data_IF_698648727351
#
_entry.id   IF_698648727351
#
_cell.length_a   1.000
_cell.length_b   1.000
_cell.length_c   1.000
_cell.angle_alpha   90.00
_cell.angle_beta   90.00
_cell.angle_gamma   90.00
#
_symmetry.space_group_name_H-M   'P 1'
#
loop_
_entity.id
_entity.type
_entity.pdbx_description
1 polymer ?
#
# COMPACT_ATOMS: atom_id res chain seq x y z
N UNK A 1 15.96 4.15 -33.46
CA UNK A 1 15.39 5.23 -32.53
C UNK A 1 15.15 4.90 -31.26
N UNK A 2 15.16 5.50 -30.11
CA UNK A 2 14.75 5.05 -29.06
C UNK A 2 13.37 5.24 -28.75
N UNK A 3 12.57 4.32 -28.46
CA UNK A 3 11.40 4.36 -27.76
C UNK A 3 11.55 5.45 -26.71
N UNK A 4 10.33 6.70 -26.97
CA UNK A 4 10.30 7.73 -25.88
C UNK A 4 8.78 7.93 -25.18
N UNK A 5 9.09 7.38 -23.89
CA UNK A 5 7.65 7.65 -22.87
C UNK A 5 7.99 8.91 -21.92
N UNK A 6 6.53 9.45 -21.88
CA UNK A 6 6.33 10.68 -21.12
C UNK A 6 4.97 10.39 -20.50
N UNK A 7 5.31 10.73 -18.95
CA UNK A 7 4.07 10.20 -18.29
C UNK A 7 3.55 12.08 -17.75
N UNK A 8 2.57 12.20 -17.70
CA UNK A 8 2.10 13.20 -17.10
C UNK A 8 0.67 12.70 -15.95
N UNK A 9 0.27 13.78 -14.89
CA UNK A 9 -0.57 13.53 -13.87
C UNK A 9 -1.20 15.10 -13.73
N UNK A 10 -3.17 15.03 -13.28
CA UNK A 10 -3.39 15.64 -13.52
C UNK A 10 -4.16 15.96 -11.80
N UNK A 11 -4.53 16.80 -10.58
CA UNK A 11 -4.99 16.13 -9.63
C UNK A 11 -5.76 17.47 -9.68
N UNK A 12 -7.18 16.31 -8.98
CA UNK A 12 -8.29 17.80 -8.88
C UNK A 12 -9.43 17.08 -7.50
N UNK A 13 -10.49 17.81 -6.43
CA UNK A 13 -10.72 17.73 -5.70
C UNK A 13 -12.02 17.72 -6.04
N UNK A 14 -13.05 16.85 -5.81
CA UNK A 14 -14.76 16.65 -6.26
C UNK A 14 -15.22 15.81 -4.88
N UNK A 15 -16.50 16.44 -4.59
CA UNK A 15 -17.21 15.69 -3.40
C UNK A 15 -16.01 15.23 -2.11
N UNK A 16 -15.11 16.22 -1.40
CA UNK A 16 -14.30 15.16 -0.55
C UNK A 16 -13.18 14.35 -0.62
N UNK A 17 -13.46 14.19 -2.25
CA UNK A 17 -12.44 12.96 -2.58
C UNK A 17 -11.44 13.25 -3.45
N UNK A 18 -10.45 12.52 -3.50
CA UNK A 18 -9.38 13.54 -4.43
C UNK A 18 -9.13 12.50 -5.72
N UNK A 19 -9.09 13.32 -7.00
CA UNK A 19 -9.18 12.53 -8.06
C UNK A 19 -8.09 12.94 -8.84
N UNK A 20 -7.28 11.71 -9.48
CA UNK A 20 -6.17 11.77 -10.05
C UNK A 20 -6.21 11.07 -11.20
N UNK A 21 -5.88 11.99 -11.91
CA UNK A 21 -5.66 11.62 -13.68
C UNK A 21 -4.01 11.44 -14.30
N UNK A 22 -4.17 10.54 -14.86
CA UNK A 22 -2.94 10.17 -15.52
C UNK A 22 -2.52 9.70 -16.85
N UNK A 23 -1.60 10.27 -17.41
CA UNK A 23 -2.02 10.17 -18.71
C UNK A 23 -0.47 9.65 -19.19
N UNK A 24 -0.41 8.40 -19.68
CA UNK A 24 1.06 7.90 -20.17
C UNK A 24 1.06 7.91 -21.93
N UNK A 25 2.15 8.57 -22.58
CA UNK A 25 2.24 8.57 -24.04
C UNK A 25 3.56 7.99 -24.08
N UNK A 26 3.62 7.19 -25.08
CA UNK A 26 4.42 6.05 -26.01
C UNK A 26 4.39 6.11 -26.96
N UNK A 27 5.90 6.62 -27.74
CA UNK A 27 6.08 6.45 -29.23
C UNK A 27 7.32 5.81 -29.37
N UNK A 28 6.22 4.73 -30.26
CA UNK A 28 7.08 3.25 -30.92
C UNK A 28 7.87 3.32 -31.50
N UNK A 29 8.84 2.81 -31.99
CA UNK A 29 10.22 2.61 -32.99
C UNK A 29 9.60 2.80 -34.41
N UNK A 30 8.00 2.80 -34.86
CA UNK A 30 7.65 3.15 -35.76
C UNK A 30 6.88 4.65 -35.90
N UNK A 31 7.23 5.52 -35.29
CA UNK A 31 6.46 7.00 -34.65
C UNK A 31 5.25 6.90 -34.27
N UNK A 32 4.98 6.11 -33.96
CA UNK A 32 3.15 5.72 -33.33
C UNK A 32 3.02 5.97 -31.93
N UNK A 33 2.23 6.86 -31.75
CA UNK A 33 1.93 7.30 -30.59
C UNK A 33 0.73 6.88 -29.65
N UNK A 34 0.82 6.19 -28.78
CA UNK A 34 0.25 5.41 -27.44
C UNK A 34 -0.25 6.08 -26.54
N UNK A 35 -1.08 6.70 -26.44
CA UNK A 35 -1.84 6.90 -24.57
C UNK A 35 -2.43 6.35 -23.90
N UNK A 36 -1.91 6.20 -23.05
CA UNK A 36 -2.84 5.40 -22.03
C UNK A 36 -3.46 6.63 -20.49
N UNK A 37 -4.91 6.57 -20.60
CA UNK A 37 -5.52 7.11 -19.51
C UNK A 37 -5.87 6.71 -18.33
N UNK A 38 -4.79 6.87 -16.97
CA UNK A 38 -6.21 6.18 -15.86
C UNK A 38 -6.31 7.06 -15.29
N UNK A 39 -8.12 6.64 -14.22
CA UNK A 39 -8.02 7.99 -13.22
C UNK A 39 -8.19 7.16 -12.02
N UNK A 40 -8.26 7.19 -10.83
CA UNK A 40 -8.07 6.86 -10.07
C UNK A 40 -8.75 8.03 -8.97
N UNK A 41 -9.42 7.38 -7.90
CA UNK A 41 -10.13 8.14 -6.83
C UNK A 41 -9.37 8.16 -5.35
N UNK A 42 -8.80 8.90 -4.89
CA UNK A 42 -8.11 8.73 -3.59
C UNK A 42 -6.89 8.03 -3.21
N UNK A 43 -6.28 7.53 -2.81
CA UNK A 43 -4.78 6.91 -2.55
C UNK A 43 -4.40 5.44 -3.47
N UNK A 44 -5.55 4.90 -4.18
CA UNK A 44 -5.57 3.77 -5.19
C UNK A 44 -4.66 4.53 -6.30
N UNK A 45 -4.96 5.96 -6.89
CA UNK A 45 -3.71 6.25 -7.89
C UNK A 45 -2.65 6.43 -7.35
N UNK A 46 -2.12 6.33 -6.39
CA UNK A 46 -0.94 6.59 -6.13
C UNK A 46 0.25 5.37 -6.26
N UNK A 47 -0.77 4.04 -5.85
CA UNK A 47 -0.21 2.98 -5.89
C UNK A 47 -0.09 2.39 -7.29
N UNK A 48 -1.26 2.53 -8.28
CA UNK A 48 -0.72 2.85 -9.66
C UNK A 48 0.60 3.38 -10.48
N UNK A 49 0.44 4.74 -10.44
CA UNK A 49 1.66 5.52 -9.84
C UNK A 49 2.79 4.71 -9.96
N UNK A 50 2.90 3.94 -9.13
CA UNK A 50 4.76 3.92 -8.55
C UNK A 50 4.36 2.60 -9.23
N UNK A 51 3.14 1.50 -9.55
CA UNK A 51 3.74 0.42 -10.21
C UNK A 51 4.30 0.75 -11.41
N UNK A 52 3.48 1.79 -12.57
CA UNK A 52 3.90 2.08 -13.70
C UNK A 52 5.29 2.62 -13.31
N UNK A 53 6.33 3.00 -12.58
CA UNK A 53 7.42 3.49 -12.58
C UNK A 53 8.40 2.59 -11.90
N UNK A 54 7.83 1.04 -11.81
CA UNK A 54 8.73 0.25 -11.68
C UNK A 54 8.60 -0.49 -13.23
N UNK A 55 8.13 -0.18 -13.84
CA UNK A 55 8.25 -1.01 -15.17
C UNK A 55 9.35 -0.58 -16.07
N UNK A 56 9.83 0.42 -15.87
CA UNK A 56 10.86 1.27 -16.57
C UNK A 56 12.82 0.56 -16.29
N UNK A 57 12.23 -0.68 -16.12
CA UNK A 57 13.54 -1.52 -16.03
C UNK A 57 14.64 -1.04 -17.32
N UNK A 58 14.36 -0.12 -18.27
CA UNK A 58 15.43 -0.03 -19.37
C UNK A 58 15.81 1.55 -19.57
N UNK A 59 16.16 2.54 -18.86
CA UNK A 59 17.00 3.42 -19.37
C UNK A 59 17.99 3.88 -18.36
N UNK A 60 19.15 3.60 -18.72
CA UNK A 60 20.49 4.46 -18.12
C UNK A 60 20.55 5.80 -18.27
N UNK A 61 20.06 6.96 -17.24
CA UNK A 61 20.15 7.89 -17.43
C UNK A 61 19.57 8.36 -16.36
N UNK A 62 20.11 8.31 -14.75
CA UNK A 62 19.76 8.84 -13.69
C UNK A 62 20.00 10.18 -13.34
N UNK A 63 20.54 10.72 -14.22
CA UNK A 63 20.62 12.59 -13.60
C UNK A 63 20.20 12.99 -14.82
N UNK A 64 19.05 13.97 -14.56
CA UNK A 64 18.15 14.72 -15.24
C UNK A 64 16.95 15.04 -14.65
N UNK A 65 16.68 14.90 -13.18
CA UNK A 65 15.33 15.47 -12.95
C UNK A 65 16.02 16.53 -11.41
N UNK A 66 16.20 17.73 -11.33
CA UNK A 66 16.32 18.48 -9.68
C UNK A 66 15.31 18.20 -9.32
N UNK A 67 15.34 17.69 -7.63
CA UNK A 67 14.56 17.78 -6.95
C UNK A 67 14.28 18.97 -5.95
N UNK A 68 14.80 20.36 -6.68
CA UNK A 68 15.02 21.62 -6.20
C UNK A 68 13.26 21.93 -5.55
N UNK A 69 12.84 21.84 -6.56
CA UNK A 69 11.60 22.96 -6.36
C UNK A 69 10.68 22.12 -5.45
N UNK A 70 11.08 21.16 -4.62
CA UNK A 70 10.11 20.27 -3.36
C UNK A 70 11.08 20.14 -2.10
N UNK A 71 11.77 20.86 -2.11
CA UNK A 71 12.41 21.31 -0.27
C UNK A 71 12.44 22.63 -0.07
N UNK A 72 11.15 23.16 0.63
CA UNK A 72 11.83 23.99 2.20
C UNK A 72 12.03 23.47 3.35
N UNK A 73 13.28 23.16 3.66
CA UNK A 73 13.38 22.38 5.20
C UNK A 73 13.04 23.41 6.09
N UNK A 74 12.45 23.43 7.00
CA UNK A 74 11.73 24.07 7.91
C UNK A 74 13.10 23.55 9.21
N UNK A 75 13.57 23.92 9.60
CA UNK A 75 14.87 24.18 10.49
C UNK A 75 13.85 23.75 11.87
N UNK A 76 13.57 22.57 12.66
CA UNK A 76 13.51 22.52 13.90
C UNK A 76 14.41 22.04 14.67
N UNK A 77 14.81 22.75 16.10
CA UNK A 77 16.22 22.60 16.70
C UNK A 77 15.94 21.55 17.66
N UNK A 78 17.16 20.50 17.80
CA UNK A 78 16.98 19.59 18.55
C UNK A 78 16.37 20.28 20.12
N UNK A 79 15.43 19.41 21.08
CA UNK A 79 15.49 19.11 22.08
C UNK A 79 14.84 18.02 22.78
N UNK A 80 16.28 17.48 23.36
CA UNK A 80 16.42 16.04 23.94
C UNK A 80 15.32 15.91 25.00
N UNK A 81 14.41 14.72 24.85
CA UNK A 81 13.96 13.95 26.01
C UNK A 81 13.68 12.72 25.63
N UNK A 82 14.63 11.64 26.31
CA UNK A 82 14.69 9.92 25.99
C UNK A 82 13.61 9.82 26.44
N UNK A 83 12.34 9.67 25.68
CA UNK A 83 11.01 8.92 25.50
C UNK A 83 11.41 7.59 25.39
N UNK A 84 11.32 6.87 26.88
CA UNK A 84 10.84 5.34 27.41
C UNK A 84 10.73 4.67 25.89
N UNK A 85 11.22 3.51 24.92
CA UNK A 85 10.66 2.57 24.76
C UNK A 85 9.19 2.02 25.01
N UNK A 86 8.76 1.70 24.15
CA UNK A 86 7.10 1.47 24.96
C UNK A 86 6.97 -0.12 24.97
N UNK A 87 6.94 -0.36 26.26
CA UNK A 87 6.41 -1.92 26.13
C UNK A 87 5.44 -2.39 25.40
N UNK A 88 5.12 -3.72 25.08
CA UNK A 88 4.22 -3.83 24.24
C UNK A 88 2.90 -4.79 25.14
N UNK A 89 1.79 -3.52 24.94
CA UNK A 89 0.62 -3.51 25.92
C UNK A 89 -0.05 -4.96 25.45
N UNK A 90 -0.72 -5.35 26.77
CA UNK A 90 -1.82 -6.56 26.44
C UNK A 90 -2.35 -6.18 25.24
N UNK A 91 -3.46 -4.76 25.02
CA UNK A 91 -4.25 -4.67 24.26
C UNK A 91 -3.41 -4.55 22.70
N UNK A 92 -2.30 -4.36 22.35
CA UNK A 92 -2.00 -4.77 21.49
C UNK A 92 -1.41 -5.90 20.68
N UNK A 93 -1.07 -6.82 21.66
CA UNK A 93 -0.93 -8.22 21.35
C UNK A 93 -2.44 -8.60 21.25
N UNK A 94 -3.46 -8.74 21.72
CA UNK A 94 -4.93 -8.80 20.96
C UNK A 94 -5.19 -8.59 19.50
N UNK A 95 -4.68 -6.76 19.47
CA UNK A 95 -5.31 -6.71 18.12
C UNK A 95 -4.06 -7.10 17.05
N UNK A 96 -3.02 -7.55 17.12
CA UNK A 96 -1.93 -8.74 16.55
C UNK A 96 -2.54 -9.87 16.60
N UNK A 97 -3.90 -10.41 17.84
CA UNK A 97 -4.04 -12.05 17.31
C UNK A 97 -4.77 -11.96 16.90
N UNK A 98 -6.10 -11.11 16.76
CA UNK A 98 -7.13 -10.87 16.13
C UNK A 98 -7.21 -10.61 14.40
N UNK A 99 -6.25 -9.77 14.18
CA UNK A 99 -6.18 -9.25 13.00
C UNK A 99 -5.25 -10.50 12.07
N UNK A 100 -4.20 -11.60 12.72
CA UNK A 100 -3.60 -12.72 12.35
C UNK A 100 -4.76 -13.64 11.82
N UNK A 101 -5.02 -14.10 12.91
CA UNK A 101 -6.54 -15.03 12.83
C UNK A 101 -7.87 -14.47 12.07
N UNK A 102 -8.07 -13.46 11.55
CA UNK A 102 -9.02 -13.04 10.95
C UNK A 102 -8.40 -13.08 9.36
N UNK A 103 -7.33 -12.79 8.92
CA UNK A 103 -6.38 -12.90 7.95
C UNK A 103 -6.29 -14.27 7.24
N UNK A 104 -6.24 -15.19 8.14
CA UNK A 104 -6.25 -16.62 8.35
C UNK A 104 -7.20 -17.41 7.73
N UNK A 105 -8.44 -16.90 8.48
CA UNK A 105 -9.49 -17.68 8.95
C UNK A 105 -10.28 -17.00 6.97
N UNK A 106 -10.20 -16.09 6.66
CA UNK A 106 -10.45 -15.19 5.28
C UNK A 106 -9.73 -16.30 4.07
N UNK A 107 -8.08 -16.15 4.24
CA UNK A 107 -7.38 -16.65 3.13
C UNK A 107 -7.67 -18.36 2.99
N UNK A 108 -8.08 -18.98 4.06
CA UNK A 108 -8.81 -20.21 4.26
C UNK A 108 -10.19 -20.32 3.19
N UNK A 109 -10.92 -19.31 2.96
CA UNK A 109 -12.42 -19.27 2.03
C UNK A 109 -11.41 -19.14 1.14
N UNK A 110 -10.25 -18.88 0.65
CA UNK A 110 -10.16 -18.82 -1.01
C UNK A 110 -9.02 -19.60 -0.98
N UNK A 111 -8.82 -20.84 -0.37
CA UNK A 111 -7.63 -21.84 -0.69
C UNK A 111 -6.28 -21.62 -0.69
N UNK A 112 -6.27 -20.30 0.06
CA UNK A 112 -4.78 -20.12 0.44
C UNK A 112 -4.13 -20.45 1.42
N UNK A 113 -2.92 -20.55 1.43
CA UNK A 113 -2.15 -21.04 2.84
C UNK A 113 -1.88 -19.51 4.04
N UNK A 114 -2.29 -19.63 5.36
CA UNK A 114 -2.13 -19.00 6.37
C UNK A 114 -0.88 -18.03 6.23
N UNK A 115 -0.73 -17.01 6.59
CA UNK A 115 0.59 -15.97 7.18
C UNK A 115 1.00 -16.49 8.34
N UNK A 116 2.25 -16.23 8.67
CA UNK A 116 3.28 -16.39 9.68
C UNK A 116 3.59 -14.78 10.04
N UNK A 117 2.48 -14.67 11.33
CA UNK A 117 3.29 -13.47 12.17
C UNK A 117 4.89 -13.61 12.05
N UNK A 118 5.60 -12.43 11.55
CA UNK A 118 6.35 -11.77 11.08
C UNK A 118 7.39 -10.51 12.85
N UNK A 119 7.79 -10.47 13.37
CA UNK A 119 7.80 -9.75 14.45
C UNK A 119 9.09 -8.67 14.09
N UNK A 120 9.61 -8.89 13.28
CA UNK A 120 10.42 -7.75 12.18
C UNK A 120 9.81 -6.81 11.55
N UNK A 121 8.54 -7.50 10.41
CA UNK A 121 7.27 -7.01 9.96
C UNK A 121 6.69 -6.19 10.86
N UNK A 122 6.23 -6.46 12.14
CA UNK A 122 5.58 -5.69 13.17
C UNK A 122 6.13 -4.69 13.20
N UNK A 123 7.82 -4.86 13.47
CA UNK A 123 8.51 -3.62 14.27
C UNK A 123 8.21 -2.35 13.30
N UNK A 124 8.61 -2.85 11.71
CA UNK A 124 8.42 -1.62 10.73
C UNK A 124 7.15 -1.19 10.44
N UNK A 125 5.43 -2.57 10.38
CA UNK A 125 4.12 -1.58 10.48
C UNK A 125 4.10 -0.65 12.02
N UNK A 126 4.71 -0.89 13.28
CA UNK A 126 4.78 -0.05 14.27
C UNK A 126 5.57 1.52 14.26
N UNK A 127 6.79 1.60 13.39
CA UNK A 127 7.42 2.80 13.13
C UNK A 127 6.63 3.06 11.85
N UNK A 128 5.91 2.91 11.30
CA UNK A 128 5.43 3.65 10.00
C UNK A 128 3.83 3.90 10.93
N UNK A 129 2.92 3.37 11.53
CA UNK A 129 1.91 3.95 12.44
C UNK A 129 2.04 4.87 13.26
N UNK A 130 3.47 4.81 13.88
CA UNK A 130 3.70 5.85 14.63
C UNK A 130 3.98 7.05 13.57
N UNK A 131 4.73 7.08 12.37
CA UNK A 131 4.29 8.06 11.46
C UNK A 131 3.29 8.38 11.18
N UNK A 132 2.50 8.21 10.67
CA UNK A 132 0.83 8.27 10.25
C UNK A 132 0.45 8.72 11.35
N UNK A 133 0.41 8.18 12.56
CA UNK A 133 -0.34 8.69 13.89
C UNK A 133 0.31 10.48 14.23
N UNK A 134 1.68 10.84 14.00
CA UNK A 134 2.34 12.12 14.37
C UNK A 134 1.97 12.77 12.85
N UNK A 135 1.55 12.65 11.61
CA UNK A 135 1.22 13.41 10.83
C UNK A 135 0.39 13.47 10.56
N UNK A 136 -1.21 12.61 10.75
CA UNK A 136 -2.44 12.72 10.87
C UNK A 136 -2.66 12.48 9.30
N UNK A 137 -1.64 11.82 8.63
CA UNK A 137 -1.74 11.64 6.93
C UNK A 137 -1.72 10.22 6.53
N UNK A 138 -2.62 9.58 5.96
CA UNK A 138 -2.92 7.87 5.59
C UNK A 138 -1.89 7.87 4.35
N UNK A 139 -0.70 7.49 4.19
CA UNK A 139 0.11 7.73 3.39
C UNK A 139 0.98 6.33 3.55
N UNK A 140 1.10 5.77 2.32
CA UNK A 140 1.94 4.22 1.79
C UNK A 140 3.45 4.54 2.38
N UNK A 141 3.87 3.68 2.61
CA UNK A 141 5.57 3.93 3.07
C UNK A 141 6.65 3.60 2.02
N UNK A 142 7.72 4.01 2.30
CA UNK A 142 9.17 3.37 1.53
C UNK A 142 9.71 1.91 2.08
N UNK A 143 9.25 1.60 3.31
CA UNK A 143 9.39 0.04 4.13
C UNK A 143 10.26 -0.44 2.89
N UNK A 144 11.22 -1.02 3.35
CA UNK A 144 11.81 -2.68 3.32
C UNK A 144 11.58 -3.51 4.01
N UNK A 145 12.08 -4.75 3.31
CA UNK A 145 12.28 -6.22 4.38
C UNK A 145 12.91 -6.88 3.36
N UNK A 146 14.44 -7.31 4.13
CA UNK A 146 15.12 -8.16 3.24
C UNK A 146 15.60 -7.28 1.88
N UNK A 147 15.88 -6.50 1.99
CA UNK A 147 15.83 -5.74 1.04
C UNK A 147 15.02 -5.13 -0.46
N UNK A 148 13.89 -5.87 -0.30
CA UNK A 148 12.88 -5.55 -1.07
C UNK A 148 11.63 -4.70 -0.80
N UNK A 149 10.89 -4.18 -1.36
CA UNK A 149 9.63 -3.57 -0.75
C UNK A 149 8.82 -4.52 -0.07
N UNK A 150 7.84 -4.33 0.71
CA UNK A 150 7.04 -4.84 1.58
C UNK A 150 5.56 -4.67 0.53
N UNK A 151 4.45 -5.59 0.37
CA UNK A 151 3.04 -5.19 0.67
C UNK A 151 2.96 -4.20 1.85
N UNK A 152 1.78 -3.97 1.50
CA UNK A 152 1.14 -2.82 2.72
C UNK A 152 -0.61 -2.67 2.48
N UNK A 153 -1.29 -2.48 3.65
CA UNK A 153 -2.54 -2.44 3.63
C UNK A 153 -2.70 -1.08 4.65
N UNK A 154 -3.50 -0.07 4.93
CA UNK A 154 -3.42 0.90 5.78
C UNK A 154 -4.99 1.34 6.17
N UNK A 155 -4.92 1.88 6.89
CA UNK A 155 -6.33 2.50 7.63
C UNK A 155 -6.63 2.91 8.33
N UNK A 156 -7.24 4.78 8.58
CA UNK A 156 -7.77 5.39 9.59
C UNK A 156 -9.19 4.83 9.95
N UNK A 157 -9.62 5.30 11.09
CA UNK A 157 -10.59 6.13 11.62
C UNK A 157 -10.60 6.59 12.99
N UNK A 158 -11.49 7.29 13.38
CA UNK A 158 -11.70 8.61 14.50
C UNK A 158 -11.89 7.45 15.98
N UNK A 159 -12.17 6.57 15.67
CA UNK A 159 -12.46 5.46 17.17
C UNK A 159 -11.16 4.07 17.05
N UNK A 160 -11.23 3.44 17.70
CA UNK A 160 -10.30 2.46 18.46
C UNK A 160 -10.17 1.35 17.29
N UNK A 161 -9.28 0.72 16.65
CA UNK A 161 -9.50 0.22 15.61
C UNK A 161 -9.01 -1.64 15.94
N UNK A 162 -9.94 -2.28 16.13
CA UNK A 162 -9.78 -3.97 16.46
C UNK A 162 -8.99 -4.72 15.46
N UNK A 163 -8.55 -5.65 15.50
CA UNK A 163 -7.62 -6.65 14.45
C UNK A 163 -8.66 -6.97 13.34
N UNK A 164 -9.69 -7.46 13.87
CA UNK A 164 -10.69 -7.93 13.28
C UNK A 164 -11.78 -6.88 12.39
N UNK A 165 -11.93 -5.48 12.77
CA UNK A 165 -12.69 -4.91 11.37
C UNK A 165 -11.94 -4.07 10.84
N UNK A 166 -10.44 -3.74 11.50
CA UNK A 166 -9.41 -4.04 9.92
C UNK A 166 -9.57 -4.48 9.11
N UNK A 167 -9.42 -5.63 9.27
CA UNK A 167 -9.27 -6.49 8.16
C UNK A 167 -10.28 -7.60 7.87
N UNK A 168 -11.45 -7.64 8.13
CA UNK A 168 -12.67 -7.34 7.53
C UNK A 168 -13.27 -6.25 6.14
N UNK A 169 -12.67 -4.76 6.79
CA UNK A 169 -12.96 -3.86 6.39
C UNK A 169 -11.93 -3.80 4.78
N UNK A 170 -10.79 -4.14 5.12
CA UNK A 170 -10.18 -4.58 3.81
C UNK A 170 -10.91 -5.57 2.78
N UNK A 171 -10.57 -6.73 3.82
CA UNK A 171 -11.75 -7.99 2.54
C UNK A 171 -12.68 -7.67 2.20
N UNK A 172 -13.80 -6.73 2.48
CA UNK A 172 -15.06 -6.26 1.84
C UNK A 172 -14.91 -5.72 0.52
N UNK A 173 -13.86 -5.43 0.36
CA UNK A 173 -13.67 -4.93 -1.25
C UNK A 173 -13.74 -6.11 -1.99
N UNK A 174 -13.68 -7.27 -1.86
CA UNK A 174 -13.96 -8.65 -2.65
C UNK A 174 -15.35 -8.21 -2.81
N UNK A 175 -16.06 -7.44 -2.79
CA UNK A 175 -17.50 -7.20 -2.68
C UNK A 175 -17.79 -6.40 -4.92
N UNK A 176 -16.29 -5.53 -4.73
CA UNK A 176 -16.31 -5.10 -5.93
C UNK A 176 -15.01 -6.39 -7.32
N UNK A 177 -14.44 -6.70 -6.44
CA UNK A 177 -13.76 -7.86 -7.38
C UNK A 177 -14.02 -8.57 -8.56
N UNK A 178 -13.89 -8.54 -9.66
CA UNK A 178 -14.48 -9.29 -10.99
C UNK A 178 -13.01 -10.42 -10.90
N UNK A 179 -13.42 -11.50 -10.79
CA UNK A 179 -12.17 -12.75 -10.72
C UNK A 179 -12.27 -13.43 -12.19
N UNK A 180 -12.96 -13.31 -13.08
CA UNK A 180 -13.04 -13.17 -14.55
C UNK A 180 -11.85 -11.64 -15.34
N UNK A 181 -11.59 -11.12 -14.90
CA UNK A 181 -10.96 -9.65 -15.02
C UNK A 181 -9.64 -10.06 -14.24
N UNK A 182 -8.80 -10.52 -14.23
CA UNK A 182 -7.38 -10.95 -13.52
C UNK A 182 -6.39 -10.36 -14.46
N UNK A 183 -6.38 -9.64 -15.44
CA UNK A 183 -5.48 -9.24 -16.56
C UNK A 183 -5.11 -7.56 -15.80
N UNK A 184 -5.89 -6.92 -14.99
CA UNK A 184 -5.41 -5.34 -15.12
C UNK A 184 -5.71 -5.09 -13.24
N UNK A 185 -4.82 -4.56 -12.54
CA UNK A 185 -5.95 -3.71 -11.24
C UNK A 185 -7.01 -3.70 -10.96
N UNK A 186 -8.16 -3.84 -10.44
CA UNK A 186 -9.16 -3.35 -10.46
C UNK A 186 -8.91 -2.26 -8.93
N UNK A 187 -9.59 -0.77 -9.36
CA UNK A 187 -9.81 0.23 -7.86
C UNK A 187 -10.68 -0.37 -7.29
N UNK A 188 -10.37 -0.01 -5.89
CA UNK A 188 -10.79 -0.35 -4.45
C UNK A 188 -10.69 -1.62 -4.16
N UNK A 189 -9.90 -2.57 -5.05
CA UNK A 189 -9.90 -3.73 -4.59
C UNK A 189 -8.13 -4.22 -4.10
N UNK A 190 -7.62 -3.16 -3.74
CA UNK A 190 -6.42 -3.61 -3.61
C UNK A 190 -5.69 -4.05 -2.09
N UNK A 191 -6.71 -3.50 -1.16
CA UNK A 191 -6.51 -4.25 0.21
C UNK A 191 -7.07 -5.95 0.45
N UNK A 192 -8.28 -6.09 -0.30
CA UNK A 192 -8.59 -7.23 -0.38
C UNK A 192 -7.33 -8.13 -0.93
N UNK A 193 -7.59 -8.10 -2.42
CA UNK A 193 -6.44 -8.81 -3.20
C UNK A 193 -4.94 -9.06 -2.38
N UNK A 194 -3.98 -8.32 -1.57
CA UNK A 194 -3.40 -8.21 -0.72
C UNK A 194 -3.49 -9.61 0.53
N UNK A 195 -4.56 -9.15 1.16
CA UNK A 195 -4.83 -9.85 2.30
C UNK A 195 -4.75 -11.54 1.74
N UNK A 196 -5.47 -11.82 0.55
CA UNK A 196 -5.47 -13.01 -0.40
C UNK A 196 -5.00 -13.84 -0.79
N UNK A 197 -3.74 -12.79 -1.21
CA UNK A 197 -2.63 -12.67 -2.19
C UNK A 197 -1.60 -13.99 -2.02
N UNK A 198 -2.06 -15.09 -2.60
CA UNK A 198 -1.31 -16.37 -2.03
C UNK A 198 0.08 -16.69 -2.22
N UNK A 199 1.17 -15.82 -2.53
CA UNK A 199 2.40 -16.00 -2.52
C UNK A 199 2.79 -15.06 -1.35
N UNK A 200 2.01 -14.38 -0.83
CA UNK A 200 2.05 -13.28 0.32
C UNK A 200 2.28 -15.05 1.76
N UNK A 201 3.29 -14.83 2.45
CA UNK A 201 3.56 -15.82 3.56
C UNK A 201 3.89 -15.35 5.00
N UNK A 202 4.12 -13.89 5.25
CA UNK A 202 4.65 -13.38 5.78
C UNK A 202 3.88 -12.53 6.30
N UNK A 203 3.64 -11.48 7.44
CA UNK A 203 2.72 -10.44 7.83
C UNK A 203 3.25 -9.87 9.16
N UNK A 204 2.94 -8.78 9.60
CA UNK A 204 3.23 -7.53 10.61
C UNK A 204 2.10 -6.72 10.55
N UNK A 205 1.70 -6.74 12.07
CA UNK A 205 0.70 -5.95 12.12
C UNK A 205 1.31 -4.38 13.08
N UNK A 206 0.71 -3.97 13.21
CA UNK A 206 0.38 -2.41 14.12
C UNK A 206 -0.68 -1.49 13.93
N UNK A 207 -0.44 -0.72 14.80
CA UNK A 207 -1.35 0.65 15.26
C UNK A 207 -1.03 1.47 16.22
N UNK A 208 -1.38 2.68 15.84
CA UNK A 208 -0.74 3.71 16.82
C UNK A 208 -2.01 4.52 16.84
N UNK A 209 -2.18 5.08 18.00
CA UNK A 209 -3.65 6.90 18.07
C UNK A 209 -2.39 7.70 17.60
N UNK A 210 -3.28 8.78 16.88
CA UNK A 210 -2.89 9.88 16.35
C UNK A 210 -3.86 11.33 17.76
N UNK A 211 -4.19 12.45 16.79
CA UNK A 211 -4.64 13.32 17.68
C UNK A 211 -5.93 12.99 17.40
N UNK A 212 -6.25 12.75 16.06
CA UNK A 212 -7.48 13.04 15.78
C UNK A 212 -8.06 11.31 15.20
N UNK A 213 -7.14 10.89 14.77
CA UNK A 213 -7.34 9.73 14.26
C UNK A 213 -6.58 8.25 14.73
N UNK A 214 -6.93 7.24 15.07
CA UNK A 214 -5.99 6.10 14.65
C UNK A 214 -6.03 5.37 13.40
N UNK A 215 -4.47 4.93 13.37
CA UNK A 215 -3.90 4.44 11.89
C UNK A 215 -3.82 2.70 12.99
N UNK A 216 -3.91 1.79 11.10
CA UNK A 216 -3.15 0.89 11.38
C UNK A 216 -2.63 0.38 10.12
N UNK A 217 -1.54 -0.42 10.27
CA UNK A 217 -0.82 -0.73 9.28
C UNK A 217 -0.15 -2.35 9.16
N UNK A 218 -0.85 -2.80 7.77
CA UNK A 218 -0.27 -4.71 7.60
C UNK A 218 0.86 -4.35 6.88
N UNK A 219 2.27 -5.35 6.74
CA UNK A 219 2.89 -4.93 5.78
C UNK A 219 3.05 -6.78 6.11
N UNK A 220 2.97 -6.85 4.46
CA UNK A 220 3.47 -8.26 3.66
C UNK A 220 4.43 -8.68 3.00
N UNK A 221 4.70 -10.19 3.22
CA UNK A 221 6.32 -10.39 2.69
C UNK A 221 5.91 -11.78 2.24
N UNK A 222 6.16 -12.09 0.60
CA UNK A 222 6.49 -11.03 -0.33
C UNK A 222 5.32 -10.04 -0.21
N UNK A 223 5.44 -9.09 -0.96
CA UNK A 223 4.34 -8.01 -1.37
C UNK A 223 3.49 -8.78 -2.30
N UNK A 224 2.37 -8.37 -2.32
CA UNK A 224 1.18 -8.53 -3.15
C UNK A 224 1.16 -8.00 -4.54
N UNK A 225 -0.36 -7.88 -4.69
CA UNK A 225 -0.66 -6.49 -6.05
C UNK A 225 0.31 -6.30 -7.03
N UNK A 226 0.93 -7.84 -7.86
CA UNK A 226 1.79 -7.59 -9.02
C UNK A 226 1.16 -7.46 -10.04
N UNK A 227 1.07 -6.53 -10.97
CA UNK A 227 0.53 -6.41 -12.11
C UNK A 227 0.71 -7.78 -13.01
N UNK A 228 -0.54 -8.87 -13.23
CA UNK A 228 -0.28 -9.38 -14.49
C UNK A 228 0.22 -11.23 -13.29
N UNK A 229 0.04 -10.71 -11.86
CA UNK A 229 -0.33 -12.08 -11.49
C UNK A 229 -1.48 -12.54 -10.77
N UNK A 230 -2.41 -11.64 -10.78
CA UNK A 230 -3.56 -11.96 -10.15
C UNK A 230 -4.04 -12.71 -9.92
N UNK A 231 -4.25 -13.96 -11.19
CA UNK A 231 -4.92 -15.37 -11.68
C UNK A 231 -4.03 -16.07 -10.88
N UNK A 232 -3.04 -16.08 -10.52
CA UNK A 232 -2.15 -17.01 -9.70
C UNK A 232 -1.82 -16.81 -8.47
N UNK A 233 -2.79 -15.54 -7.81
CA UNK A 233 -2.48 -15.12 -6.71
C UNK A 233 -4.34 -14.67 -5.68
N UNK A 234 -5.41 -14.60 -6.48
CA UNK A 234 -6.05 -13.81 -5.61
C UNK A 234 -7.52 -15.01 -6.75
N UNK A 235 -7.76 -15.79 -5.83
CA UNK A 235 -8.63 -17.34 -6.26
C UNK A 235 -10.16 -16.82 -5.77
N UNK A 236 -11.29 -17.32 -6.56
CA UNK A 236 -12.75 -17.54 -6.00
C UNK A 236 -12.85 -17.59 -4.43
N UNK A 237 -13.58 -17.41 -4.05
CA UNK A 237 -13.83 -17.53 -2.49
C UNK A 237 -14.47 -19.54 -2.53
N UNK A 238 -14.50 -20.27 -1.81
CA UNK A 238 -14.57 -22.17 -1.76
C UNK A 238 -16.30 -21.99 -1.23
#
# INVERSE_FOLDING_TARGET
>A
MRSSSNTSSSRTINDGRTHYKITRTVTGSDGKTYTETVEAVDDDAVNLMRDLRLRDNNVTDMNRFDSSSWTNPIKVSQSSTAAKRPTVTQDNKEFVREALQVHNELRRKHGVEPLKLNNDLSKLAQDWANHLASTGTLVHSKTKYQNVHVGENLRSQSWSITGKDMTEAWYNECNKYDYNNYRSYQSGTGHFTQVVWKNSQEVGFARAQGTSMNFAVAMYYPAGNFLGEFDKNVFSPR
#
